data_IF_667612922534
#
_entry.id   IF_667612922534
#
_cell.length_a   1.000
_cell.length_b   1.000
_cell.length_c   1.000
_cell.angle_alpha   90.00
_cell.angle_beta   90.00
_cell.angle_gamma   90.00
#
_symmetry.space_group_name_H-M   'P 1'
#
loop_
_entity.id
_entity.type
_entity.pdbx_description
1 polymer ?
#
# COMPACT_ATOMS: atom_id res chain seq x y z
N UNK A 1 -29.68 -6.45 6.69
CA UNK A 1 -28.43 -6.31 7.64
C UNK A 1 -26.96 -7.19 7.69
N UNK A 2 -25.80 -7.43 7.18
CA UNK A 2 -25.03 -8.34 7.50
C UNK A 2 -24.97 -8.08 8.31
N UNK A 3 -24.87 -9.05 9.39
CA UNK A 3 -24.14 -9.07 11.01
C UNK A 3 -22.90 -9.78 11.05
N UNK A 4 -21.66 -8.77 10.96
CA UNK A 4 -20.65 -9.15 10.90
C UNK A 4 -19.76 -9.53 11.96
N UNK A 5 -18.72 -10.54 12.04
CA UNK A 5 -18.25 -11.47 13.26
C UNK A 5 -17.61 -10.33 14.06
N UNK A 6 -18.14 -10.09 15.39
CA UNK A 6 -17.97 -9.13 16.65
C UNK A 6 -16.41 -9.47 16.77
N UNK A 7 -15.60 -8.50 16.90
CA UNK A 7 -13.70 -8.93 17.56
C UNK A 7 -14.05 -9.14 19.34
N UNK A 8 -13.52 -9.71 19.75
CA UNK A 8 -13.37 -9.99 21.33
C UNK A 8 -12.26 -9.59 21.59
N UNK A 9 -11.63 -8.79 21.28
CA UNK A 9 -10.65 -7.71 21.77
C UNK A 9 -10.25 -6.64 20.44
N UNK A 10 -9.75 -5.19 21.34
CA UNK A 10 -9.68 -4.22 20.20
C UNK A 10 -8.55 -4.68 19.31
N UNK A 11 -8.91 -3.82 18.30
CA UNK A 11 -8.40 -4.45 16.89
C UNK A 11 -6.87 -4.14 16.93
N UNK A 12 -6.11 -4.74 16.81
CA UNK A 12 -4.44 -4.67 16.46
C UNK A 12 -4.47 -4.09 15.19
N UNK A 13 -3.87 -2.82 15.57
CA UNK A 13 -3.20 -1.65 14.55
C UNK A 13 -1.95 -1.92 14.44
N UNK A 14 -1.31 -1.41 13.38
CA UNK A 14 0.15 -1.26 12.93
C UNK A 14 0.34 0.15 12.81
N UNK A 15 0.87 1.34 13.81
CA UNK A 15 0.96 2.20 14.00
C UNK A 15 1.45 2.91 12.72
N UNK A 16 2.89 2.27 12.22
CA UNK A 16 3.89 2.53 11.13
C UNK A 16 2.76 2.55 9.93
N UNK A 17 2.15 1.80 9.87
CA UNK A 17 1.30 1.34 8.30
C UNK A 17 0.61 2.68 8.36
N UNK A 18 -0.67 3.02 9.44
CA UNK A 18 -1.49 4.19 9.23
C UNK A 18 -0.88 5.60 8.69
N UNK A 19 -0.37 5.50 9.67
CA UNK A 19 1.37 6.98 9.18
C UNK A 19 1.43 6.52 7.62
N UNK A 20 1.87 6.04 6.87
CA UNK A 20 2.27 6.17 5.47
C UNK A 20 0.96 5.79 5.12
N UNK A 21 -0.30 5.44 5.26
CA UNK A 21 -1.03 5.49 4.39
C UNK A 21 -2.03 7.11 4.90
N UNK A 22 -2.05 7.64 5.75
CA UNK A 22 -2.27 9.29 5.87
C UNK A 22 -1.39 9.66 5.23
N UNK A 23 -0.24 9.78 5.07
CA UNK A 23 1.00 10.64 4.14
C UNK A 23 0.80 10.39 2.87
N UNK A 24 0.43 9.18 2.10
CA UNK A 24 0.06 9.17 0.96
C UNK A 24 -1.51 9.54 0.70
N UNK A 25 -2.26 9.55 1.27
CA UNK A 25 -3.60 9.28 1.03
C UNK A 25 -4.11 10.94 0.85
N UNK A 26 -4.06 11.03 -0.90
CA UNK A 26 -4.32 12.45 -1.51
C UNK A 26 -6.31 12.56 -2.66
N UNK A 27 -5.95 13.20 -3.51
CA UNK A 27 -7.20 13.47 -3.96
C UNK A 27 -6.86 12.36 -5.00
N UNK A 28 -5.79 11.61 -5.20
CA UNK A 28 -6.03 10.37 -6.51
C UNK A 28 -6.16 9.30 -5.66
N UNK A 29 -5.89 8.88 -4.22
CA UNK A 29 -5.68 7.52 -3.56
C UNK A 29 -6.34 7.76 -2.27
N UNK A 30 -7.28 6.69 -2.41
CA UNK A 30 -8.21 6.75 -1.25
C UNK A 30 -7.74 5.59 -0.65
N UNK A 31 -7.51 5.51 0.91
CA UNK A 31 -7.32 4.18 1.96
C UNK A 31 -8.69 4.26 3.00
N UNK A 32 -8.85 3.27 2.56
CA UNK A 32 -10.30 2.98 4.01
C UNK A 32 -9.37 1.55 4.94
N UNK A 33 -10.49 2.08 6.27
CA UNK A 33 -9.72 1.10 7.37
C UNK A 33 -10.70 0.05 7.59
N UNK A 34 -10.69 -1.05 7.69
CA UNK A 34 -11.73 -2.21 8.13
C UNK A 34 -12.16 -1.85 9.50
N UNK A 35 -13.37 -1.57 9.86
CA UNK A 35 -13.56 -1.36 11.50
C UNK A 35 -13.62 -2.93 12.04
N UNK A 36 -13.84 -3.97 11.21
CA UNK A 36 -14.25 -5.54 11.78
C UNK A 36 -12.62 -5.66 12.33
N UNK A 37 -11.83 -5.98 11.43
CA UNK A 37 -10.63 -6.66 11.44
C UNK A 37 -9.23 -6.20 11.63
N UNK A 38 -9.53 -4.45 11.00
CA UNK A 38 -8.16 -3.48 11.22
C UNK A 38 -7.20 -3.30 9.98
N UNK A 39 -7.78 -4.62 8.71
CA UNK A 39 -6.77 -4.17 7.46
C UNK A 39 -7.43 -2.83 6.93
N UNK A 40 -6.09 -2.15 5.81
CA UNK A 40 -6.42 -1.26 5.38
C UNK A 40 -6.27 -1.64 3.95
N UNK A 41 -7.28 -0.94 3.21
CA UNK A 41 -7.30 -1.10 1.43
C UNK A 41 -7.44 0.11 1.18
N UNK A 42 -6.36 -0.04 -0.09
CA UNK A 42 -5.90 0.69 -1.15
C UNK A 42 -6.43 1.09 -2.29
N UNK A 43 -7.46 1.79 -2.47
CA UNK A 43 -8.16 2.15 -3.97
C UNK A 43 -7.07 2.36 -5.27
N UNK A 44 -6.27 1.14 -5.89
CA UNK A 44 -5.78 1.20 -6.36
C UNK A 44 -6.31 0.83 -7.96
N UNK A 45 -6.33 2.49 -8.58
CA UNK A 45 -6.96 2.86 -9.50
C UNK A 45 -6.28 2.51 -10.94
N UNK A 46 -5.38 1.64 -11.06
CA UNK A 46 -4.45 0.95 -12.16
C UNK A 46 -5.01 -0.19 -12.58
N UNK A 47 -6.11 -0.93 -11.73
CA UNK A 47 -6.79 -2.32 -11.79
C UNK A 47 -7.93 -2.23 -12.77
N UNK A 48 -8.07 -3.60 -13.32
CA UNK A 48 -9.35 -3.70 -14.20
C UNK A 48 -10.60 -3.05 -13.68
N UNK A 49 -11.07 -2.41 -14.56
CA UNK A 49 -12.83 -2.01 -14.32
C UNK A 49 -13.30 -3.08 -13.23
N UNK A 50 -13.78 -4.04 -13.78
CA UNK A 50 -14.62 -5.05 -13.05
C UNK A 50 -14.03 -4.93 -11.38
N UNK A 51 -12.63 -5.26 -11.02
CA UNK A 51 -12.15 -5.20 -9.52
C UNK A 51 -12.78 -3.94 -9.22
N UNK A 52 -12.72 -3.13 -9.55
CA UNK A 52 -12.30 -1.71 -9.28
C UNK A 52 -14.47 -1.80 -9.04
N UNK A 53 -15.32 -2.25 -9.75
CA UNK A 53 -16.77 -1.89 -9.83
C UNK A 53 -17.10 -2.78 -8.33
N UNK A 54 -16.50 -4.26 -8.39
CA UNK A 54 -16.56 -4.73 -7.24
C UNK A 54 -16.49 -4.60 -6.25
N UNK A 55 -15.09 -3.85 -5.95
CA UNK A 55 -14.76 -2.84 -4.81
C UNK A 55 -15.42 -1.71 -4.00
N UNK A 56 -16.28 -1.21 -5.01
CA UNK A 56 -17.16 0.00 -5.19
C UNK A 56 -18.50 -0.44 -4.58
N UNK A 57 -19.27 -1.65 -5.14
CA UNK A 57 -20.04 -2.44 -4.71
C UNK A 57 -19.92 -2.73 -3.21
N UNK A 58 -18.66 -3.48 -3.06
CA UNK A 58 -18.44 -4.09 -1.28
C UNK A 58 -19.02 -2.83 -0.50
N UNK A 59 -17.57 -1.77 -0.71
CA UNK A 59 -17.73 0.00 -0.07
C UNK A 59 -18.97 0.43 0.26
N UNK A 60 -19.74 0.26 -0.98
CA UNK A 60 -21.17 1.16 -0.99
C UNK A 60 -22.05 -0.11 -0.08
N UNK A 61 -22.28 -1.41 -0.53
CA UNK A 61 -23.26 -2.07 0.22
C UNK A 61 -22.93 -2.00 1.63
N UNK A 62 -21.75 -2.24 2.16
CA UNK A 62 -21.22 -2.13 3.44
C UNK A 62 -20.33 -0.90 4.43
N UNK A 63 -20.96 0.08 3.75
CA UNK A 63 -20.42 1.49 4.48
C UNK A 63 -20.37 1.80 5.95
N UNK A 64 -20.58 1.20 6.55
CA UNK A 64 -20.53 1.20 8.28
C UNK A 64 -19.42 0.22 8.44
N UNK A 65 -18.78 -0.51 7.57
CA UNK A 65 -17.46 -1.70 7.79
C UNK A 65 -16.18 -0.88 7.74
N UNK A 66 -16.25 0.54 6.60
CA UNK A 66 -15.01 1.12 5.81
C UNK A 66 -14.72 2.77 6.44
N UNK A 67 -14.15 2.85 6.95
CA UNK A 67 -13.54 4.18 7.12
C UNK A 67 -12.41 4.33 6.46
N UNK A 68 -13.11 5.88 5.58
CA UNK A 68 -12.19 6.43 4.31
C UNK A 68 -11.19 7.44 5.59
N UNK A 69 -10.07 7.03 5.36
CA UNK A 69 -8.49 7.44 5.98
C UNK A 69 -8.65 9.09 5.54
N UNK A 70 -8.14 10.23 6.36
CA UNK A 70 -8.63 11.60 6.78
C UNK A 70 -7.47 12.17 5.77
N UNK A 71 -7.63 12.18 4.43
CA UNK A 71 -6.78 13.55 3.52
C UNK A 71 -5.73 14.31 4.23
N UNK A 72 -4.48 14.84 4.33
CA UNK A 72 -3.81 16.23 4.53
C UNK A 72 -4.64 17.37 3.57
N UNK A 73 -5.10 17.79 4.00
CA UNK A 73 -4.95 19.67 3.24
C UNK A 73 -3.97 20.23 3.37
N UNK A 74 -3.84 20.84 2.37
CA UNK A 74 -2.70 21.78 1.70
C UNK A 74 -2.68 22.50 3.05
N UNK A 75 -3.72 23.24 3.80
CA UNK A 75 -3.70 23.92 4.84
C UNK A 75 -3.11 23.34 6.12
N UNK A 76 -4.00 21.94 6.33
CA UNK A 76 -3.67 21.76 7.77
C UNK A 76 -1.63 21.17 7.26
N UNK A 77 -1.15 20.57 5.83
CA UNK A 77 0.08 20.24 5.51
C UNK A 77 1.25 21.63 5.78
N UNK A 78 0.64 22.48 5.62
CA UNK A 78 1.56 23.90 6.22
C UNK A 78 1.45 24.58 7.23
N UNK A 79 0.16 24.02 8.32
CA UNK A 79 0.70 24.23 9.95
C UNK A 79 1.28 23.34 10.21
N UNK A 80 1.69 22.13 9.71
CA UNK A 80 2.23 20.78 10.29
C UNK A 80 3.48 21.65 10.00
N UNK A 81 4.49 21.61 9.14
CA UNK A 81 5.52 22.75 8.76
C UNK A 81 5.58 23.52 9.93
N UNK A 82 5.19 24.61 9.96
CA UNK A 82 4.92 25.84 10.54
C UNK A 82 5.22 25.52 12.25
N UNK A 83 4.23 24.31 12.27
CA UNK A 83 4.38 23.68 14.06
C UNK A 83 6.20 23.38 14.09
N UNK A 84 6.33 22.47 13.27
CA UNK A 84 7.89 21.96 13.61
C UNK A 84 8.86 22.96 13.74
N UNK A 85 8.90 24.10 12.74
CA UNK A 85 9.63 25.24 12.72
C UNK A 85 9.94 25.91 13.70
N UNK A 86 8.23 26.20 14.52
CA UNK A 86 8.59 27.06 16.07
C UNK A 86 8.70 26.10 16.91
N UNK A 87 8.62 24.95 17.10
CA UNK A 87 8.78 24.21 18.11
C UNK A 87 10.15 23.45 18.32
N UNK A 88 10.68 23.21 16.90
CA UNK A 88 11.83 22.19 16.80
C UNK A 88 12.92 23.03 16.58
N UNK A 89 12.84 23.66 15.36
CA UNK A 89 14.15 24.43 14.87
C UNK A 89 14.74 25.60 15.84
N UNK A 90 15.48 25.64 16.47
CA UNK A 90 16.21 26.83 17.47
C UNK A 90 17.44 27.70 16.83
N UNK A 91 17.65 27.05 15.74
CA UNK A 91 18.69 28.01 14.72
C UNK A 91 17.75 29.06 14.25
N UNK A 92 18.13 30.72 14.30
CA UNK A 92 17.04 31.62 13.86
C UNK A 92 17.46 31.93 12.26
N UNK A 93 19.03 31.49 11.77
CA UNK A 93 18.88 31.52 10.20
C UNK A 93 18.27 30.44 9.42
N UNK A 94 18.28 29.34 10.07
CA UNK A 94 17.62 27.92 9.40
C UNK A 94 16.06 28.30 9.38
N UNK A 95 15.43 28.90 10.77
CA UNK A 95 14.02 28.97 11.33
C UNK A 95 13.52 30.40 9.59
N UNK A 96 13.77 31.34 9.45
CA UNK A 96 13.59 32.51 8.49
C UNK A 96 13.61 31.81 7.45
N UNK A 97 14.68 30.91 6.76
CA UNK A 97 14.58 30.38 5.42
C UNK A 97 13.51 29.83 5.47
N UNK A 98 13.62 28.74 6.74
CA UNK A 98 12.27 27.49 6.51
C UNK A 98 10.82 28.50 6.25
N UNK A 99 10.06 29.61 7.08
CA UNK A 99 9.23 30.41 6.96
C UNK A 99 8.89 31.13 5.80
N UNK A 100 10.31 31.36 4.96
CA UNK A 100 10.35 32.04 3.09
C UNK A 100 10.34 30.47 2.40
N UNK A 101 10.46 29.58 2.71
CA UNK A 101 10.28 28.35 2.39
C UNK A 101 8.52 28.11 1.87
N UNK A 102 8.64 28.07 3.26
CA UNK A 102 6.96 28.11 3.73
C UNK A 102 5.91 28.98 2.90
N UNK A 103 6.18 30.21 2.57
CA UNK A 103 5.75 31.05 1.95
C UNK A 103 5.56 31.22 0.06
N UNK A 104 6.38 29.66 -0.33
CA UNK A 104 6.48 29.75 -1.91
C UNK A 104 5.69 28.66 -2.16
N UNK A 105 5.31 28.79 -3.46
CA UNK A 105 4.33 28.21 -4.07
C UNK A 105 4.24 26.84 -3.79
N UNK A 106 5.64 26.10 -3.74
CA UNK A 106 5.80 24.77 -3.97
C UNK A 106 6.37 24.24 -2.30
N UNK A 107 5.83 24.97 -1.22
CA UNK A 107 5.98 25.13 -0.12
C UNK A 107 6.67 23.38 0.56
N UNK A 108 5.91 22.51 0.25
CA UNK A 108 6.39 21.00 0.75
C UNK A 108 7.39 20.28 0.19
N UNK A 109 7.25 20.47 -1.08
CA UNK A 109 9.27 20.13 -1.87
C UNK A 109 10.19 20.65 -1.71
N UNK A 110 10.08 21.87 -1.50
CA UNK A 110 10.74 23.04 -1.36
C UNK A 110 11.72 22.73 0.34
N UNK A 111 10.57 22.67 1.46
CA UNK A 111 10.77 22.13 2.50
C UNK A 111 11.56 20.92 3.08
N UNK A 112 11.01 19.44 1.96
CA UNK A 112 11.79 18.72 2.27
C UNK A 112 12.94 18.67 1.80
N UNK A 113 13.51 18.86 0.43
CA UNK A 113 14.44 19.34 -0.52
C UNK A 113 15.48 19.98 0.80
N UNK A 114 15.27 21.48 1.69
CA UNK A 114 15.82 21.51 2.71
C UNK A 114 16.44 20.64 3.63
N UNK A 115 15.34 19.97 4.19
CA UNK A 115 15.36 19.30 5.79
C UNK A 115 16.67 18.19 4.85
N UNK A 116 16.13 17.21 3.84
CA UNK A 116 17.04 16.33 3.43
C UNK A 116 18.67 16.48 3.30
N UNK A 117 19.05 18.14 3.15
CA UNK A 117 20.19 18.55 2.84
C UNK A 117 20.88 18.78 4.77
N UNK A 118 19.89 19.27 5.23
CA UNK A 118 20.61 19.29 6.75
C UNK A 118 20.22 18.27 7.71
N UNK A 119 21.05 17.18 8.23
CA UNK A 119 20.75 16.39 8.69
C UNK A 119 20.48 16.65 9.95
N UNK A 120 20.70 17.27 10.86
CA UNK A 120 20.04 17.94 12.29
C UNK A 120 18.81 17.81 12.32
N UNK A 121 18.65 18.82 10.96
CA UNK A 121 16.88 19.13 10.85
C UNK A 121 16.12 17.63 10.74
N UNK A 122 16.88 17.13 9.57
CA UNK A 122 15.63 15.72 9.37
C UNK A 122 15.29 14.92 10.32
N UNK A 123 16.68 14.62 11.26
CA UNK A 123 16.33 13.66 12.64
C UNK A 123 15.19 14.62 13.25
N UNK A 124 15.16 15.54 13.42
CA UNK A 124 14.05 16.73 14.64
C UNK A 124 13.03 16.51 13.93
N UNK A 125 12.74 16.23 12.80
CA UNK A 125 11.71 16.46 11.86
C UNK A 125 10.93 14.84 11.67
N UNK A 126 11.35 13.65 11.62
CA UNK A 126 11.55 12.26 11.69
C UNK A 126 10.46 12.16 12.59
N UNK A 127 11.53 12.76 14.23
CA UNK A 127 10.56 12.54 15.59
C UNK A 127 9.18 13.66 15.52
N UNK A 128 9.07 14.97 15.18
CA UNK A 128 7.92 15.84 15.06
C UNK A 128 6.96 15.37 14.80
N UNK A 129 7.08 14.96 13.20
CA UNK A 129 6.01 13.93 12.11
C UNK A 129 5.68 12.74 13.38
N UNK A 130 6.42 12.00 13.62
CA UNK A 130 6.05 10.34 14.25
C UNK A 130 5.56 11.01 15.37
N UNK A 131 6.07 12.22 16.28
CA UNK A 131 4.85 12.22 17.61
C UNK A 131 3.11 13.35 17.36
N UNK A 132 3.40 13.99 16.04
CA UNK A 132 2.50 14.45 15.67
C UNK A 132 1.53 13.98 14.75
N UNK A 133 1.52 13.17 14.07
CA UNK A 133 0.83 11.63 13.39
C UNK A 133 0.41 10.85 14.18
N UNK A 134 0.66 10.38 15.25
CA UNK A 134 0.24 9.51 16.10
C UNK A 134 -0.56 10.24 16.95
N UNK A 135 -0.66 11.67 16.99
CA UNK A 135 -1.82 12.07 17.66
C UNK A 135 -2.88 12.40 16.50
N UNK A 136 -2.74 12.55 15.32
CA UNK A 136 -4.01 13.02 14.29
C UNK A 136 -4.67 11.53 14.54
N UNK A 137 -3.73 10.45 14.05
CA UNK A 137 -4.65 9.23 14.22
C UNK A 137 -4.89 9.01 14.70
N UNK A 138 -4.92 8.53 16.29
CA UNK A 138 -5.29 8.60 17.88
C UNK A 138 -6.57 9.36 17.92
N UNK A 139 -6.62 10.55 17.39
CA UNK A 139 -7.83 11.46 17.41
C UNK A 139 -8.70 10.73 16.60
N UNK A 140 -8.06 10.78 15.07
CA UNK A 140 -9.32 10.12 14.04
C UNK A 140 -10.02 8.82 14.41
N UNK A 141 -9.51 7.63 14.93
CA UNK A 141 -9.78 6.30 15.38
C UNK A 141 -10.40 6.30 16.89
N UNK A 142 -10.41 7.92 17.50
CA UNK A 142 -11.69 8.16 18.54
C UNK A 142 -12.47 8.68 17.90
N UNK A 143 -12.53 9.63 17.07
CA UNK A 143 -13.97 9.91 16.20
C UNK A 143 -14.42 9.28 15.69
N UNK A 144 -14.14 7.60 15.02
CA UNK A 144 -14.77 6.84 14.50
C UNK A 144 -15.04 5.93 15.30
N UNK A 145 -15.10 5.64 16.33
CA UNK A 145 -15.27 4.97 17.71
C UNK A 145 -14.38 3.60 17.78
N UNK A 146 -13.77 3.54 17.18
CA UNK A 146 -13.01 2.19 16.63
C UNK A 146 -11.95 1.66 17.54
N UNK A 147 -12.45 0.90 18.66
CA UNK A 147 -11.49 0.14 20.10
C UNK A 147 -10.17 -0.38 19.08
N UNK A 148 -9.04 0.22 19.44
CA UNK A 148 -8.03 -0.26 19.15
C UNK A 148 -6.49 -0.18 19.91
N UNK A 149 -5.71 -0.93 19.66
CA UNK A 149 -4.09 -1.37 20.15
C UNK A 149 -3.33 -0.82 19.37
N UNK A 150 -2.29 -0.09 19.43
CA UNK A 150 -0.78 -0.34 18.83
C UNK A 150 0.39 -1.63 18.97
N UNK A 151 0.73 -2.53 17.88
CA UNK A 151 1.31 -3.40 18.01
C UNK A 151 2.57 -3.08 18.22
N UNK A 152 2.99 -1.77 18.04
CA UNK A 152 4.09 -1.47 18.31
C UNK A 152 4.79 -0.83 19.57
N UNK A 153 3.30 -0.59 20.34
CA UNK A 153 3.46 -0.29 22.02
C UNK A 153 3.18 -1.83 22.95
N UNK A 154 3.19 -2.89 22.04
CA UNK A 154 2.86 -4.15 22.48
C UNK A 154 4.25 -5.01 23.07
N UNK A 155 4.27 -5.32 24.64
CA UNK A 155 5.52 -6.35 24.85
C UNK A 155 5.07 -7.78 24.68
N UNK A 156 4.78 -7.91 23.85
CA UNK A 156 4.17 -9.53 23.52
C UNK A 156 4.92 -10.44 22.67
N UNK A 157 5.46 -11.31 23.05
CA UNK A 157 6.06 -12.09 22.30
C UNK A 157 5.25 -12.74 20.27
N UNK A 158 6.00 -12.91 19.45
CA UNK A 158 5.34 -13.03 18.12
C UNK A 158 4.22 -14.07 18.08
N UNK A 159 4.42 -15.05 19.01
CA UNK A 159 3.71 -16.42 19.09
C UNK A 159 2.48 -16.46 19.43
N UNK A 160 2.32 -14.98 20.67
CA UNK A 160 1.10 -15.03 21.49
C UNK A 160 0.25 -13.93 20.56
N UNK A 161 0.69 -13.07 19.69
CA UNK A 161 0.49 -12.17 18.90
C UNK A 161 -0.38 -12.73 17.64
N UNK A 162 0.44 -13.59 17.02
CA UNK A 162 -0.37 -14.48 15.84
C UNK A 162 -1.66 -15.63 16.53
N UNK A 163 -1.43 -15.95 17.90
CA UNK A 163 -2.64 -16.37 18.58
C UNK A 163 -3.77 -15.39 18.50
N UNK A 164 -3.62 -14.57 19.26
CA UNK A 164 -4.06 -13.23 18.92
C UNK A 164 -4.89 -12.77 18.11
N UNK A 165 -4.53 -12.78 16.91
CA UNK A 165 -5.06 -12.43 15.66
C UNK A 165 -5.90 -14.06 14.84
N UNK A 166 -5.35 -15.19 15.20
CA UNK A 166 -6.09 -16.10 14.79
C UNK A 166 -7.34 -16.14 15.54
N UNK A 167 -7.55 -16.03 16.70
CA UNK A 167 -8.46 -16.30 17.80
C UNK A 167 -9.50 -14.67 17.52
N UNK A 168 -9.59 -13.65 16.74
CA UNK A 168 -9.65 -12.71 17.27
C UNK A 168 -11.29 -12.84 17.35
N UNK A 169 -11.99 -13.35 16.84
CA UNK A 169 -13.79 -13.65 16.57
C UNK A 169 -13.88 -14.51 17.66
N UNK A 170 -12.98 -15.80 18.30
CA UNK A 170 -13.69 -16.47 18.91
C UNK A 170 -13.70 -16.74 20.15
N UNK A 171 -14.92 -16.92 20.97
CA UNK A 171 -15.82 -16.00 22.23
C UNK A 171 -14.44 -17.29 23.56
N UNK A 172 -14.87 -18.59 23.13
CA UNK A 172 -14.28 -19.45 24.21
C UNK A 172 -12.36 -19.87 23.70
N UNK A 173 -11.80 -18.92 24.55
CA UNK A 173 -9.63 -19.43 23.99
C UNK A 173 -9.41 -19.86 25.50
N UNK A 174 -8.56 -19.97 25.42
CA UNK A 174 -6.82 -20.37 26.67
C UNK A 174 -6.73 -19.51 27.63
N UNK A 175 -7.14 -19.56 28.80
CA UNK A 175 -6.86 -18.44 29.94
C UNK A 175 -5.85 -17.83 29.55
N UNK A 176 -4.23 -17.83 29.15
CA UNK A 176 -3.79 -16.90 28.72
C UNK A 176 -3.70 -15.89 27.44
N UNK A 177 -5.00 -16.32 26.92
CA UNK A 177 -5.51 -15.43 25.68
C UNK A 177 -6.39 -14.71 26.29
N UNK A 178 -7.10 -15.07 27.43
CA UNK A 178 -8.05 -14.40 27.73
C UNK A 178 -7.51 -13.13 28.57
N UNK A 179 -6.47 -13.90 29.64
CA UNK A 179 -5.76 -12.77 30.35
C UNK A 179 -5.16 -11.24 29.37
N UNK A 180 -4.49 -11.63 28.12
CA UNK A 180 -3.89 -10.97 27.21
C UNK A 180 -5.59 -9.65 26.93
N UNK A 181 -6.43 -10.54 26.26
CA UNK A 181 -7.27 -9.77 25.60
C UNK A 181 -7.54 -8.93 26.82
N UNK A 182 -8.14 -8.93 28.02
CA UNK A 182 -7.99 -7.85 29.32
C UNK A 182 -6.80 -6.98 29.44
N UNK A 183 -5.84 -7.29 29.28
CA UNK A 183 -4.45 -6.47 29.24
C UNK A 183 -4.91 -5.35 27.81
N UNK A 184 -5.27 -6.03 26.75
CA UNK A 184 -5.42 -5.31 25.78
C UNK A 184 -6.55 -4.14 25.85
N UNK A 185 -7.90 -4.14 26.20
CA UNK A 185 -9.01 -3.73 26.77
C UNK A 185 -8.12 -2.59 27.80
N UNK A 186 -7.46 -2.80 28.80
CA UNK A 186 -6.98 -2.05 29.68
C UNK A 186 -6.44 -0.46 28.81
N UNK A 187 -5.18 -1.16 28.17
CA UNK A 187 -4.54 -0.51 26.75
C UNK A 187 -4.90 0.33 26.09
N UNK A 188 -6.16 -0.39 25.90
CA UNK A 188 -7.26 0.40 24.52
C UNK A 188 -7.81 1.63 25.50
N UNK A 189 -7.77 1.66 26.65
CA UNK A 189 -8.92 2.49 27.51
C UNK A 189 -8.21 4.06 27.61
N UNK A 190 -6.34 3.86 27.65
CA UNK A 190 -5.36 4.51 27.67
C UNK A 190 -5.31 5.41 26.39
N UNK A 191 -5.58 5.04 25.63
CA UNK A 191 -4.99 5.99 23.77
C UNK A 191 -6.77 7.03 24.34
N UNK A 192 -7.64 6.29 24.78
CA UNK A 192 -8.80 7.37 25.39
C UNK A 192 -9.03 8.40 26.20
N UNK A 193 -8.08 8.27 27.36
CA UNK A 193 -7.44 9.45 27.90
C UNK A 193 -6.88 10.36 27.37
N UNK A 194 -6.56 11.27 28.14
CA UNK A 194 -5.72 12.77 27.75
C UNK A 194 -4.54 12.61 27.77
N UNK A 195 -4.08 11.84 28.65
CA UNK A 195 -2.67 11.52 28.39
C UNK A 195 -2.03 10.88 26.86
N UNK A 196 -2.38 10.28 26.30
CA UNK A 196 -2.34 9.57 24.86
C UNK A 196 -2.66 10.89 23.95
N UNK A 197 -3.33 12.07 24.20
CA UNK A 197 -3.08 12.91 23.30
C UNK A 197 -2.48 14.21 23.77
N UNK A 198 -1.74 14.58 24.68
CA UNK A 198 -1.37 15.17 25.28
C UNK A 198 -0.19 14.61 26.31
N UNK A 199 0.94 13.95 25.90
CA UNK A 199 2.24 13.41 26.61
C UNK A 199 2.85 14.61 27.46
N UNK A 200 2.53 14.41 28.75
CA UNK A 200 3.24 15.94 29.66
C UNK A 200 4.49 14.86 30.05
N UNK A 201 5.32 16.38 30.34
CA UNK A 201 7.01 15.51 30.67
C UNK A 201 6.44 15.06 32.17
N UNK A 202 7.20 13.94 32.76
CA UNK A 202 6.50 13.42 34.03
C UNK A 202 7.10 13.74 34.60
N UNK A 203 6.37 14.89 35.69
CA UNK A 203 7.03 15.63 36.51
C UNK A 203 7.13 15.07 38.00
N UNK A 204 8.67 14.75 37.88
CA UNK A 204 9.00 14.47 39.28
C UNK A 204 10.88 14.37 38.53
N UNK A 205 11.32 13.30 39.79
CA UNK A 205 13.16 13.77 39.72
C UNK A 205 13.53 12.83 38.65
N UNK A 206 14.37 13.24 37.83
CA UNK A 206 15.07 12.43 36.86
C UNK A 206 14.65 11.22 36.89
N UNK A 207 13.81 10.33 35.52
CA UNK A 207 14.18 8.98 35.85
C UNK A 207 15.57 8.20 35.79
N UNK A 208 15.67 7.27 36.60
CA UNK A 208 16.92 6.56 36.57
C UNK A 208 16.99 6.27 35.36
N UNK A 209 18.24 6.48 35.15
CA UNK A 209 19.15 6.17 33.26
C UNK A 209 18.98 4.39 33.18
N UNK A 210 17.54 3.89 33.22
CA UNK A 210 17.18 2.32 32.67
C UNK A 210 17.74 3.27 30.80
N UNK A 211 19.06 1.99 30.64
CA UNK A 211 18.92 2.15 29.23
C UNK A 211 18.28 2.04 28.45
N UNK A 212 17.46 2.25 27.64
CA UNK A 212 16.65 2.50 26.92
C UNK A 212 17.32 0.71 25.76
N UNK A 213 17.04 -0.02 26.26
CA UNK A 213 17.11 -1.32 25.44
C UNK A 213 16.12 -1.15 24.24
N UNK A 214 17.15 -1.02 23.11
CA UNK A 214 16.56 -1.01 22.14
C UNK A 214 15.77 -2.20 21.62
N UNK A 215 14.25 -2.41 22.09
CA UNK A 215 13.95 -4.06 21.74
C UNK A 215 13.16 -3.91 20.15
N UNK A 216 14.07 -4.41 19.25
CA UNK A 216 13.71 -4.50 17.92
C UNK A 216 12.35 -5.07 17.57
N UNK A 217 11.79 -3.99 17.29
CA UNK A 217 10.30 -4.46 17.34
C UNK A 217 10.03 -5.35 16.53
N UNK A 218 9.57 -6.51 17.30
CA UNK A 218 9.18 -8.11 16.79
C UNK A 218 8.08 -7.61 15.21
N UNK A 219 8.11 -7.73 14.48
CA UNK A 219 7.15 -7.54 13.46
C UNK A 219 6.49 -8.69 13.48
N UNK A 220 5.38 -8.75 13.51
CA UNK A 220 4.22 -10.07 13.26
C UNK A 220 3.48 -9.74 11.62
N UNK A 221 3.87 -11.43 11.07
CA UNK A 221 2.81 -11.18 10.03
C UNK A 221 1.44 -11.35 9.68
N UNK A 222 0.77 -10.42 9.24
CA UNK A 222 -0.78 -10.19 8.99
C UNK A 222 -1.34 -11.08 9.10
N UNK A 223 -2.29 -11.41 9.92
CA UNK A 223 -3.25 -12.87 9.45
C UNK A 223 -4.55 -12.20 9.97
N UNK A 224 -5.37 -12.19 8.64
CA UNK A 224 -6.98 -11.46 8.27
C UNK A 224 -7.58 -12.82 7.57
N UNK A 225 -8.68 -12.84 8.50
CA UNK A 225 -9.47 -13.93 8.13
C UNK A 225 -11.16 -13.90 7.33
N UNK A 226 -11.29 -12.65 7.64
CA UNK A 226 -12.58 -12.04 7.45
C UNK A 226 -12.40 -11.01 5.94
N UNK A 227 -11.66 -11.00 5.02
CA UNK A 227 -11.16 -10.40 3.92
C UNK A 227 -12.04 -10.60 3.42
N UNK A 228 -13.08 -9.99 2.26
CA UNK A 228 -13.98 -10.14 1.17
C UNK A 228 -13.47 -10.44 0.19
N UNK A 229 -13.09 -11.56 -1.04
CA UNK A 229 -12.47 -11.96 -2.27
C UNK A 229 -12.14 -10.65 -2.91
N UNK A 230 -12.96 -9.79 -3.21
CA UNK A 230 -13.06 -8.62 -3.88
C UNK A 230 -12.28 -7.82 -3.60
N UNK A 231 -12.08 -7.53 -2.12
CA UNK A 231 -10.73 -6.34 -1.50
C UNK A 231 -9.21 -6.86 -1.40
N UNK A 232 -9.14 -8.80 -1.84
CA UNK A 232 -7.91 -9.16 -1.69
C UNK A 232 -7.00 -8.97 -2.23
N UNK A 233 -7.31 -8.11 -3.52
CA UNK A 233 -6.22 -7.13 -4.34
C UNK A 233 -5.62 -6.11 -3.72
N UNK A 234 -6.60 -5.35 -3.53
CA UNK A 234 -6.55 -3.97 -2.63
C UNK A 234 -5.94 -3.93 -1.24
N UNK A 235 -5.34 -5.08 -0.63
CA UNK A 235 -5.08 -5.21 1.00
C UNK A 235 -3.74 -4.49 0.95
N UNK A 236 -3.50 -2.75 1.41
CA UNK A 236 -2.36 -2.56 1.94
C UNK A 236 -1.29 -2.72 2.84
N UNK A 237 -0.41 -3.48 2.45
CA UNK A 237 0.81 -4.25 3.01
C UNK A 237 2.22 -4.11 2.77
N UNK A 238 2.13 -2.35 3.17
CA UNK A 238 3.64 -2.12 2.79
C UNK A 238 4.84 -2.61 3.61
N UNK A 239 5.91 -2.92 3.53
CA UNK A 239 6.63 -3.81 4.79
C UNK A 239 7.68 -2.86 4.95
N UNK A 240 6.82 -2.06 5.94
CA UNK A 240 7.64 -1.13 6.91
C UNK A 240 7.49 -1.69 8.32
N UNK A 241 9.11 -1.75 8.40
CA UNK A 241 9.96 -2.03 9.27
C UNK A 241 10.10 -0.94 10.55
N UNK A 242 10.58 0.00 10.27
CA UNK A 242 11.06 1.08 10.98
C UNK A 242 10.21 2.73 10.34
N UNK A 243 9.79 3.82 11.51
CA UNK A 243 9.31 5.23 11.47
C UNK A 243 10.61 5.79 10.53
N UNK A 244 11.40 5.44 9.91
CA UNK A 244 12.96 5.90 9.24
C UNK A 244 12.39 5.91 7.99
N UNK A 245 12.05 4.75 7.90
CA UNK A 245 11.23 3.95 6.06
C UNK A 245 10.23 4.49 5.54
N UNK A 246 9.52 5.31 5.78
CA UNK A 246 8.33 5.73 5.73
C UNK A 246 9.09 6.93 4.89
N UNK A 247 8.34 7.70 3.69
CA UNK A 247 8.21 8.59 3.30
C UNK A 247 7.74 10.03 3.38
N UNK A 248 8.02 10.92 4.09
CA UNK A 248 6.97 12.08 3.80
C UNK A 248 6.61 12.48 2.79
N UNK A 249 6.52 12.00 1.56
CA UNK A 249 6.60 12.72 0.34
C UNK A 249 5.26 11.76 0.01
N UNK A 250 4.06 12.25 -0.26
CA UNK A 250 3.17 11.29 -1.56
C UNK A 250 3.46 10.95 -2.82
N UNK A 251 4.54 11.33 -3.25
CA UNK A 251 4.96 11.60 -4.52
C UNK A 251 5.77 10.38 -4.47
N UNK A 252 6.43 9.65 -3.86
CA UNK A 252 7.52 8.20 -4.11
C UNK A 252 7.26 7.65 -2.82
N UNK A 253 7.37 6.25 -3.30
CA UNK A 253 7.25 5.07 -2.62
C UNK A 253 8.43 4.63 -1.64
N UNK A 254 9.63 4.94 -1.96
CA UNK A 254 10.47 4.90 -0.91
C UNK A 254 11.65 6.29 -0.95
N UNK A 255 12.17 6.16 0.52
CA UNK A 255 13.13 7.12 0.62
C UNK A 255 14.24 7.08 -0.59
N UNK A 256 15.07 6.12 -0.87
CA UNK A 256 15.23 6.02 -2.24
C UNK A 256 15.00 7.03 -3.25
N UNK A 257 13.89 6.78 -3.97
CA UNK A 257 13.01 7.47 -4.85
C UNK A 257 13.07 9.10 -4.90
N UNK A 258 12.56 9.37 -3.39
CA UNK A 258 12.93 10.68 -3.30
C UNK A 258 14.47 11.34 -2.64
N UNK A 259 15.12 10.72 -2.24
CA UNK A 259 16.73 10.98 -2.38
C UNK A 259 17.71 11.13 -4.10
N UNK A 260 16.96 10.14 -5.26
CA UNK A 260 17.08 10.40 -6.62
C UNK A 260 16.58 11.16 -6.86
N UNK A 261 15.32 11.74 -6.70
CA UNK A 261 14.85 12.91 -7.28
C UNK A 261 15.80 13.94 -6.78
N UNK A 262 15.60 14.60 -5.37
CA UNK A 262 16.61 15.37 -4.98
C UNK A 262 17.61 15.90 -5.30
N UNK A 263 18.73 15.21 -5.81
CA UNK A 263 20.34 14.58 -6.53
C UNK A 263 20.08 15.04 -7.79
N UNK A 264 18.53 15.90 -8.04
CA UNK A 264 18.94 16.13 -9.54
C UNK A 264 18.88 15.36 -10.93
N UNK A 265 18.47 14.04 -10.17
CA UNK A 265 18.62 13.20 -11.71
C UNK A 265 17.40 12.97 -12.25
N UNK A 266 16.96 13.59 -13.41
CA UNK A 266 16.17 13.56 -14.33
C UNK A 266 16.82 12.56 -15.43
N UNK A 267 17.66 11.81 -15.06
CA UNK A 267 17.99 10.58 -15.71
C UNK A 267 17.67 8.85 -14.66
N UNK A 268 17.07 9.42 -14.11
CA UNK A 268 16.60 7.69 -13.21
C UNK A 268 15.10 7.78 -13.51
N UNK A 269 14.81 7.96 -14.59
CA UNK A 269 13.60 7.12 -15.01
C UNK A 269 13.78 6.46 -16.36
N UNK A 270 14.54 5.91 -15.66
CA UNK A 270 14.68 3.79 -16.30
C UNK A 270 13.82 3.96 -15.47
N UNK A 271 12.30 3.70 -16.10
CA UNK A 271 11.60 3.03 -15.24
C UNK A 271 11.94 1.71 -15.10
N UNK A 272 11.71 0.60 -13.96
CA UNK A 272 12.27 -0.38 -13.71
C UNK A 272 11.35 -1.52 -14.98
N UNK A 273 9.70 -1.10 -15.04
CA UNK A 273 9.18 -1.31 -16.48
C UNK A 273 9.27 -1.49 -17.64
N UNK A 274 10.01 -0.42 -17.73
CA UNK A 274 10.23 0.00 -19.00
C UNK A 274 12.01 -0.68 -19.66
N UNK A 275 12.75 -0.28 -18.40
CA UNK A 275 14.06 -1.37 -18.60
C UNK A 275 13.63 -2.81 -18.73
N UNK A 276 12.55 -3.61 -17.81
CA UNK A 276 11.59 -5.01 -17.94
C UNK A 276 11.03 -5.03 -19.58
N UNK A 277 10.99 -4.27 -20.46
CA UNK A 277 10.14 -3.91 -21.97
C UNK A 277 11.14 -3.59 -22.28
N UNK A 278 12.24 -3.20 -22.04
CA UNK A 278 13.41 -2.63 -23.42
C UNK A 278 14.09 -4.31 -23.47
N UNK A 279 13.95 -5.28 -22.49
CA UNK A 279 14.73 -6.42 -22.20
C UNK A 279 13.64 -7.01 -22.90
N UNK A 280 12.26 -7.06 -22.96
CA UNK A 280 11.65 -7.83 -23.50
C UNK A 280 11.72 -7.18 -24.75
N UNK A 281 11.66 -6.58 -25.55
CA UNK A 281 11.68 -5.93 -27.03
C UNK A 281 13.31 -6.35 -27.45
N UNK A 282 13.99 -5.81 -26.74
CA UNK A 282 15.40 -6.97 -27.20
C UNK A 282 15.41 -8.27 -27.63
N UNK A 283 14.47 -9.24 -26.40
CA UNK A 283 14.40 -10.88 -26.93
C UNK A 283 13.62 -10.91 -28.06
N UNK A 284 12.52 -10.54 -28.10
CA UNK A 284 11.62 -10.40 -29.29
C UNK A 284 12.70 -9.69 -30.35
N UNK A 285 13.11 -8.93 -30.45
CA UNK A 285 14.11 -8.30 -31.70
C UNK A 285 15.01 -10.16 -31.96
N UNK A 286 15.48 -10.57 -31.20
CA UNK A 286 16.58 -11.46 -31.16
C UNK A 286 15.92 -12.70 -31.67
N UNK A 287 14.24 -13.21 -31.13
CA UNK A 287 13.76 -14.31 -31.81
C UNK A 287 13.03 -14.06 -33.01
N UNK A 288 12.41 -12.43 -33.42
CA UNK A 288 12.38 -11.85 -34.78
C UNK A 288 13.38 -12.36 -35.64
N UNK A 289 14.49 -11.55 -35.43
CA UNK A 289 15.56 -11.96 -36.32
C UNK A 289 15.84 -13.39 -36.38
N UNK A 290 16.25 -14.16 -35.75
CA UNK A 290 16.06 -15.68 -35.79
C UNK A 290 15.07 -16.34 -36.32
N UNK A 291 14.03 -15.95 -36.58
CA UNK A 291 12.84 -16.22 -37.36
C UNK A 291 12.51 -15.20 -38.74
N UNK A 292 13.20 -14.60 -38.80
CA UNK A 292 13.30 -14.22 -40.64
C UNK A 292 14.83 -13.78 -41.33
N UNK A 293 15.85 -14.82 -40.79
CA UNK A 293 16.92 -15.57 -41.34
C UNK A 293 16.39 -17.01 -41.76
N UNK A 294 16.38 -16.75 -43.34
CA UNK A 294 15.83 -18.16 -43.87
C UNK A 294 17.86 -18.52 -44.49
N UNK A 295 18.47 -19.06 -43.16
CA UNK A 295 19.78 -19.94 -43.48
C UNK A 295 19.86 -20.78 -42.36
N UNK A 296 20.67 -22.38 -43.09
CA UNK A 296 21.43 -22.89 -42.32
C UNK A 296 20.71 -23.67 -41.57
N UNK A 297 19.75 -24.81 -41.65
CA UNK A 297 19.48 -25.75 -41.10
C UNK A 297 19.89 -26.98 -40.40
N UNK A 298 21.35 -26.60 -40.23
CA UNK A 298 21.91 -28.17 -40.26
C UNK A 298 22.96 -27.83 -38.97
N UNK A 299 23.08 -26.91 -38.00
CA UNK A 299 24.55 -26.87 -36.78
C UNK A 299 23.56 -27.06 -35.46
N UNK A 300 22.25 -26.57 -35.39
CA UNK A 300 22.21 -26.03 -33.88
C UNK A 300 21.74 -27.18 -33.16
N UNK A 301 21.84 -28.52 -33.13
CA UNK A 301 21.15 -29.46 -32.07
C UNK A 301 22.11 -29.52 -31.18
N UNK A 302 23.10 -29.02 -30.84
CA UNK A 302 24.60 -28.96 -29.77
C UNK A 302 24.74 -27.78 -28.72
N UNK A 303 23.59 -27.04 -28.68
CA UNK A 303 23.97 -25.67 -27.68
C UNK A 303 22.86 -26.03 -27.05
N UNK A 304 21.78 -25.99 -27.46
CA UNK A 304 20.36 -25.98 -26.72
C UNK A 304 20.44 -26.43 -24.84
N UNK A 305 21.02 -27.02 -25.06
CA UNK A 305 20.77 -28.01 -23.62
C UNK A 305 22.08 -27.34 -22.44
N UNK A 306 22.58 -26.99 -22.57
CA UNK A 306 23.47 -26.10 -21.43
C UNK A 306 23.14 -25.39 -20.36
N UNK A 307 22.19 -24.32 -20.70
CA UNK A 307 21.25 -23.00 -20.21
C UNK A 307 19.67 -23.87 -19.68
N UNK A 308 19.78 -24.80 -19.16
CA UNK A 308 18.69 -25.22 -18.75
C UNK A 308 18.40 -25.76 -17.73
N UNK A 309 19.68 -25.99 -16.83
CA UNK A 309 20.18 -26.52 -15.93
C UNK A 309 20.58 -26.32 -14.38
N UNK A 310 20.80 -25.04 -14.28
CA UNK A 310 20.81 -24.41 -12.90
C UNK A 310 19.81 -23.28 -12.33
N UNK A 311 18.46 -23.85 -12.28
CA UNK A 311 17.55 -23.48 -11.09
C UNK A 311 16.34 -24.37 -10.43
N UNK A 312 16.86 -25.57 -10.10
CA UNK A 312 16.24 -26.51 -9.06
C UNK A 312 16.92 -27.31 -8.07
N UNK A 313 16.47 -26.95 -6.91
CA UNK A 313 17.14 -27.34 -5.76
C UNK A 313 16.97 -29.25 -5.65
N UNK A 314 17.57 -29.86 -4.61
CA UNK A 314 17.84 -31.18 -4.74
C UNK A 314 16.49 -31.87 -3.65
N UNK A 315 15.54 -32.79 -4.41
CA UNK A 315 15.06 -33.85 -3.65
C UNK A 315 15.29 -35.05 -4.20
N UNK A 316 16.05 -36.45 -3.71
CA UNK A 316 16.36 -37.07 -3.86
C UNK A 316 15.25 -38.16 -3.85
N UNK A 317 15.10 -39.10 -4.94
CA UNK A 317 14.69 -40.60 -4.59
C UNK A 317 15.03 -41.59 -5.91
N UNK A 318 15.95 -42.73 -5.68
CA UNK A 318 15.86 -43.10 -7.10
C UNK A 318 14.75 -43.51 -8.32
N UNK A 319 15.52 -44.12 -9.22
CA UNK A 319 14.86 -44.66 -10.36
C UNK A 319 14.36 -46.22 -10.59
N UNK A 320 13.35 -46.13 -11.42
CA UNK A 320 13.33 -47.32 -12.25
C UNK A 320 12.49 -46.78 -13.54
N UNK A 321 13.02 -47.13 -15.01
CA UNK A 321 12.55 -47.25 -16.41
C UNK A 321 11.84 -48.66 -16.59
N UNK A 322 11.41 -49.30 -17.30
CA UNK A 322 11.47 -48.57 -18.80
C UNK A 322 9.68 -48.58 -18.62
N UNK A 323 9.48 -48.61 -20.54
CA UNK A 323 9.48 -48.32 -22.00
C UNK A 323 9.16 -47.39 -23.07
N UNK A 324 9.33 -47.74 -24.26
CA UNK A 324 9.03 -47.08 -25.38
C UNK A 324 7.78 -46.81 -25.66
N UNK A 325 6.98 -45.72 -26.26
CA UNK A 325 6.29 -45.78 -27.44
C UNK A 325 6.15 -44.17 -28.28
N UNK A 326 6.60 -43.82 -29.78
CA UNK A 326 6.75 -43.17 -30.21
C UNK A 326 5.44 -42.58 -31.42
N UNK A 327 4.90 -41.46 -30.80
CA UNK A 327 3.97 -40.86 -31.76
C UNK A 327 3.85 -39.18 -31.24
N UNK A 328 4.04 -38.14 -31.90
CA UNK A 328 3.82 -37.64 -32.99
C UNK A 328 2.87 -36.49 -32.71
N UNK A 329 3.67 -34.97 -32.74
CA UNK A 329 2.79 -33.86 -32.58
C UNK A 329 2.14 -33.23 -33.68
N UNK A 330 1.16 -34.28 -33.95
CA UNK A 330 0.73 -33.59 -35.05
C UNK A 330 -1.06 -33.10 -34.75
N UNK A 331 -1.80 -33.14 -33.31
CA UNK A 331 -2.94 -32.70 -33.21
C UNK A 331 -3.34 -31.31 -32.32
N UNK A 332 -2.31 -30.94 -31.93
CA UNK A 332 -2.32 -29.63 -31.06
C UNK A 332 -2.63 -28.32 -31.80
N UNK A 333 -2.22 -28.39 -32.89
CA UNK A 333 -2.06 -27.00 -34.03
C UNK A 333 -3.04 -26.60 -34.75
N UNK A 334 -4.88 -27.02 -34.26
CA UNK A 334 -5.62 -27.05 -34.94
C UNK A 334 -6.92 -26.09 -34.36
N UNK A 335 -6.54 -25.37 -33.04
CA UNK A 335 -7.81 -24.80 -32.30
C UNK A 335 -7.23 -23.19 -32.10
N UNK A 336 -6.55 -22.94 -32.52
CA UNK A 336 -6.01 -21.59 -32.49
C UNK A 336 -6.05 -20.76 -33.02
N UNK A 337 -6.60 -20.83 -34.53
CA UNK A 337 -6.74 -19.90 -35.61
C UNK A 337 -7.98 -19.66 -36.29
N UNK A 338 -9.00 -18.62 -36.20
CA UNK A 338 -10.07 -18.07 -36.40
C UNK A 338 -10.17 -18.09 -37.92
N UNK A 339 -11.16 -18.60 -39.16
CA UNK A 339 -11.59 -18.28 -40.13
C UNK A 339 -12.22 -17.52 -40.61
N UNK A 340 -11.94 -17.13 -41.74
CA UNK A 340 -12.62 -15.71 -42.35
C UNK A 340 -13.75 -16.20 -43.18
N UNK A 341 -14.92 -15.79 -43.21
CA UNK A 341 -15.45 -15.52 -43.53
C UNK A 341 -15.78 -14.47 -44.31
N UNK A 342 -16.15 -14.72 -45.99
CA UNK A 342 -16.62 -13.95 -46.66
C UNK A 342 -18.32 -14.15 -47.15
N UNK A 343 -18.83 -12.54 -47.01
CA UNK A 343 -19.78 -11.76 -48.06
C UNK A 343 -20.58 -12.87 -48.89
N UNK A 344 -21.52 -12.89 -49.02
CA UNK A 344 -22.49 -12.60 -49.74
C UNK A 344 -24.10 -11.95 -49.29
N UNK A 345 -24.45 -11.19 -49.93
CA UNK A 345 -25.82 -9.73 -49.54
C UNK A 345 -26.60 -9.79 -51.45
N UNK A 346 -27.46 -9.44 -51.36
CA UNK A 346 -28.24 -8.37 -50.91
C UNK A 346 -30.06 -8.72 -50.49
N UNK A 347 -30.06 -8.80 -49.87
CA UNK A 347 -32.29 -8.27 -50.60
C UNK A 347 -32.59 -7.07 -49.19
N UNK A 348 -32.64 -6.01 -49.83
CA UNK A 348 -33.57 -5.09 -49.59
C UNK A 348 -34.72 -5.00 -48.45
N UNK A 349 -34.58 -4.03 -47.73
CA UNK A 349 -35.87 -2.68 -47.26
C UNK A 349 -34.98 -1.85 -46.48
N UNK A 350 -35.64 -0.72 -46.76
CA UNK A 350 -36.18 0.80 -46.38
C UNK A 350 -35.54 0.72 -44.37
N UNK A 351 -35.00 1.66 -43.83
CA UNK A 351 -34.75 3.28 -44.54
C UNK A 351 -35.58 4.36 -44.24
N UNK A 352 -35.32 4.71 -43.14
CA UNK A 352 -36.23 5.96 -41.97
C UNK A 352 -34.98 7.14 -41.49
N UNK A 353 -34.64 8.11 -41.78
CA UNK A 353 -33.81 8.97 -41.16
C UNK A 353 -34.93 10.07 -39.89
N UNK A 354 -34.39 9.95 -38.68
CA UNK A 354 -34.72 11.22 -38.15
C UNK A 354 -34.00 12.22 -37.45
N UNK A 355 -34.40 13.32 -37.82
CA UNK A 355 -33.57 14.63 -37.90
C UNK A 355 -33.40 15.36 -35.87
N UNK A 356 -32.53 15.82 -35.43
CA UNK A 356 -32.40 16.33 -34.36
C UNK A 356 -32.93 17.31 -34.40
N UNK A 357 -33.80 17.70 -33.27
CA UNK A 357 -35.02 19.08 -32.59
C UNK A 357 -34.01 19.47 -31.80
N UNK A 358 -33.91 20.91 -31.81
CA UNK A 358 -33.27 22.12 -30.76
C UNK A 358 -34.18 22.73 -29.95
N UNK A 359 -33.50 22.27 -28.69
CA UNK A 359 -33.90 22.99 -27.14
C UNK A 359 -34.18 24.17 -27.93
N UNK A 360 -35.85 24.73 -27.04
CA UNK A 360 -36.27 26.19 -26.93
C UNK A 360 -35.99 26.42 -25.24
N UNK A 361 -35.87 27.46 -25.53
CA UNK A 361 -35.65 28.08 -23.56
C UNK A 361 -36.64 28.21 -23.09
N UNK A 362 -36.94 28.35 -21.88
CA UNK A 362 -37.66 28.34 -21.18
C UNK A 362 -38.50 29.42 -20.97
N UNK A 363 -39.70 29.51 -20.70
CA UNK A 363 -40.47 30.56 -20.75
C UNK A 363 -40.57 31.41 -19.07
N UNK A 364 -40.57 32.41 -18.38
CA UNK A 364 -40.25 33.23 -17.38
C UNK A 364 -41.97 33.41 -16.87
N UNK A 365 -42.42 33.14 -16.27
CA UNK A 365 -43.65 34.00 -15.19
C UNK A 365 -43.49 33.40 -13.64
N UNK A 366 -44.02 33.87 -12.81
CA UNK A 366 -44.70 35.05 -12.83
C UNK A 366 -44.75 35.84 -11.76
#
# INVERSE_FOLDING_TARGET
MSKYPQAQNPLLLRYHRLMDAFAKSDDERDFYLDKVEGFIVYVDLDKGEKELADLDKEISVHNKRYALLPKMTFYETKKFMEGFINEKVYDIDTKEKLLDIIQSREARDNFLEFIYDHHTELEKWQQYYVERSRIRIIEWLRLQEILFVFEEDLDLNKNMMEKLKRYLFDVKVSKDIAAVREALYVKAKTYYSNEALNPRPKRGRPPKQVAKVEIEPQVTVDMYTMVPSCCRTFLYLPDITNAASITFSAKFDTEAQLLASLRGSSRIKVDTKLQALSERLESLRHLSTRLTTPADSSSLASQGVKHLKQVTPEATVSAHQPENKKSSISEVVKDLLPSRKKSADPAKKKGETKTVTQIRKPHRKG
#
